data_IF_378353996675
#
_entry.id   IF_378353996675
#
_cell.length_a   1.000
_cell.length_b   1.000
_cell.length_c   1.000
_cell.angle_alpha   90.00
_cell.angle_beta   90.00
_cell.angle_gamma   90.00
#
_symmetry.space_group_name_H-M   'P 1'
#
loop_
_entity.id
_entity.type
_entity.pdbx_description
1 polymer ?
#
# COMPACT_ATOMS: atom_id res chain seq x y z
N UNK A 1 0.61 13.30 -4.60
CA UNK A 1 -1.12 13.54 -4.57
C UNK A 1 -1.10 14.39 -5.88
N UNK A 2 -2.62 14.30 -6.04
CA UNK A 2 -3.23 15.13 -7.05
C UNK A 2 -5.30 14.77 -6.90
N UNK A 3 -5.79 15.83 -7.62
CA UNK A 3 -7.27 15.52 -7.35
C UNK A 3 -7.96 16.03 -8.74
N UNK A 4 -8.81 15.37 -9.05
CA UNK A 4 -9.95 15.56 -9.97
C UNK A 4 -10.84 16.06 -10.08
N UNK A 5 -11.59 17.37 -10.58
CA UNK A 5 -12.89 17.79 -10.49
C UNK A 5 -12.90 18.36 -11.47
N UNK A 6 -14.45 17.58 -11.92
CA UNK A 6 -15.13 17.99 -13.48
C UNK A 6 -14.54 18.67 -14.54
N UNK A 7 -13.01 17.53 -14.61
CA UNK A 7 -12.34 16.62 -15.81
C UNK A 7 -10.82 18.13 -15.71
N UNK A 8 -11.26 18.98 -15.03
CA UNK A 8 -10.04 19.95 -14.08
C UNK A 8 -8.84 19.40 -13.27
N UNK A 9 -7.79 19.00 -12.75
CA UNK A 9 -7.06 18.73 -11.92
C UNK A 9 -5.66 19.15 -11.57
N UNK A 10 -4.96 18.69 -10.80
CA UNK A 10 -3.55 18.86 -10.88
C UNK A 10 -2.66 17.87 -9.96
N UNK A 11 -1.79 17.80 -10.08
CA UNK A 11 -1.10 16.55 -9.40
C UNK A 11 0.19 17.49 -8.92
N UNK A 12 0.55 16.98 -7.58
CA UNK A 12 1.39 17.70 -6.70
C UNK A 12 2.92 16.52 -5.96
N UNK A 13 3.56 16.97 -6.75
CA UNK A 13 5.09 15.79 -6.30
C UNK A 13 5.67 16.80 -5.21
N UNK A 14 6.22 16.02 -3.88
CA UNK A 14 7.04 16.15 -3.45
C UNK A 14 8.58 16.28 -4.17
N UNK A 15 9.48 16.72 -4.50
CA UNK A 15 10.79 16.76 -5.25
C UNK A 15 11.67 16.60 -3.79
N UNK A 16 11.56 16.77 -2.92
CA UNK A 16 12.33 16.79 -1.89
C UNK A 16 11.75 16.30 -0.95
N UNK A 17 11.16 14.61 -0.79
CA UNK A 17 10.36 13.75 -0.01
C UNK A 17 11.04 13.35 1.44
N UNK A 18 12.00 13.88 2.03
CA UNK A 18 12.74 13.57 3.50
C UNK A 18 12.04 14.11 4.50
N UNK A 19 11.48 13.26 5.45
CA UNK A 19 10.90 13.88 6.54
C UNK A 19 9.48 14.50 5.80
N UNK A 20 8.56 14.25 4.37
CA UNK A 20 7.40 14.76 4.36
C UNK A 20 6.58 14.15 4.09
N UNK A 21 5.65 14.57 4.22
CA UNK A 21 4.26 13.55 4.65
C UNK A 21 2.91 14.07 3.72
N UNK A 22 1.64 13.91 3.71
CA UNK A 22 0.81 14.43 3.04
C UNK A 22 -0.54 13.84 3.87
N UNK A 23 -1.74 14.72 3.90
CA UNK A 23 -2.77 14.66 4.61
C UNK A 23 -3.78 14.81 3.94
N UNK A 24 -5.27 14.21 3.88
CA UNK A 24 -5.78 14.49 3.70
C UNK A 24 -7.58 14.35 4.44
N UNK A 25 -8.35 15.67 4.15
CA UNK A 25 -8.87 15.47 5.29
C UNK A 25 -10.49 15.94 4.58
N UNK A 26 -11.41 15.51 4.82
CA UNK A 26 -12.91 15.58 4.51
C UNK A 26 -14.05 16.53 5.59
N UNK A 27 -13.81 17.78 5.99
CA UNK A 27 -14.78 18.36 6.84
C UNK A 27 -16.31 17.30 6.79
N UNK A 28 -16.88 17.16 8.06
CA UNK A 28 -18.07 16.72 8.04
C UNK A 28 -19.50 17.51 7.58
N UNK A 29 -19.95 17.50 6.25
CA UNK A 29 -20.62 18.14 5.78
C UNK A 29 -19.99 19.33 4.68
N UNK A 30 -18.94 18.95 4.62
CA UNK A 30 -17.97 19.90 3.50
C UNK A 30 -18.00 19.53 2.14
N UNK A 31 -17.94 20.76 1.41
CA UNK A 31 -18.12 20.29 -0.25
C UNK A 31 -17.14 19.94 -0.53
N UNK A 32 -15.58 20.17 -0.24
CA UNK A 32 -14.49 19.66 -0.88
C UNK A 32 -14.05 18.97 0.43
N UNK A 33 -12.51 17.82 0.07
CA UNK A 33 -11.53 17.21 0.14
C UNK A 33 -10.19 18.04 0.17
N UNK A 34 -9.94 18.62 1.52
CA UNK A 34 -8.34 19.36 1.34
C UNK A 34 -7.29 18.13 1.73
N UNK A 35 -6.10 18.43 0.84
CA UNK A 35 -5.12 17.86 0.69
C UNK A 35 -4.16 18.72 0.28
N UNK A 36 -3.19 18.23 1.98
CA UNK A 36 -1.82 19.00 1.30
C UNK A 36 -0.81 18.51 1.99
N UNK A 37 0.66 19.16 1.91
CA UNK A 37 1.84 18.74 2.64
C UNK A 37 1.92 19.13 3.29
N UNK A 38 2.93 18.31 4.79
CA UNK A 38 3.69 18.88 5.89
C UNK A 38 5.42 17.82 5.38
N UNK A 39 5.92 18.89 6.35
CA UNK A 39 7.49 18.42 6.46
C UNK A 39 7.34 18.55 8.21
N UNK A 40 7.94 17.43 8.47
CA UNK A 40 8.66 17.25 10.21
C UNK A 40 10.17 17.82 10.24
N UNK A 41 10.46 18.58 11.22
CA UNK A 41 11.52 18.88 11.53
C UNK A 41 12.27 17.49 12.02
N UNK A 42 13.51 17.33 11.56
CA UNK A 42 14.37 16.85 11.70
C UNK A 42 14.90 17.85 13.50
N UNK A 43 14.91 17.15 14.70
CA UNK A 43 15.78 18.04 15.64
C UNK A 43 15.40 19.19 15.91
N UNK A 44 14.17 19.69 15.29
CA UNK A 44 13.28 20.86 15.62
C UNK A 44 13.70 21.78 14.37
N UNK A 45 15.06 20.92 14.00
CA UNK A 45 15.28 22.08 12.58
C UNK A 45 14.91 21.69 11.28
N UNK A 46 14.66 22.92 10.26
CA UNK A 46 14.61 22.58 8.36
C UNK A 46 16.01 22.39 7.82
N UNK A 47 16.36 21.25 7.95
CA UNK A 47 17.97 21.62 7.57
C UNK A 47 18.39 21.40 5.64
N UNK A 48 17.26 21.53 4.78
CA UNK A 48 17.15 21.26 3.49
C UNK A 48 16.04 22.18 2.88
N UNK A 49 16.18 22.67 1.96
CA UNK A 49 14.96 23.07 1.21
C UNK A 49 14.21 22.15 0.50
N UNK A 50 12.88 22.86 0.76
CA UNK A 50 11.67 21.56 0.53
C UNK A 50 10.88 22.77 -1.09
N UNK A 51 10.64 21.35 -1.61
CA UNK A 51 10.28 21.89 -3.28
C UNK A 51 9.34 20.80 -3.08
N UNK A 52 8.64 21.69 -3.82
CA UNK A 52 6.93 20.74 -4.39
C UNK A 52 6.49 21.35 -5.89
N UNK A 53 6.64 20.60 -6.98
CA UNK A 53 6.10 20.50 -8.33
C UNK A 53 4.24 20.80 -8.16
N UNK A 54 3.76 21.53 -8.68
CA UNK A 54 2.45 21.67 -9.15
C UNK A 54 2.68 21.69 -10.58
N UNK A 55 1.65 20.28 -11.07
CA UNK A 55 1.52 20.57 -12.74
C UNK A 55 -0.59 20.66 -12.81
N UNK A 56 -0.87 21.71 -13.33
CA UNK A 56 -2.29 21.31 -13.52
C UNK A 56 -2.31 21.04 -14.90
N UNK A 57 -3.60 20.10 -15.12
CA UNK A 57 -4.03 19.76 -16.21
C UNK A 57 -5.86 19.91 -16.65
N UNK A 58 -5.75 20.47 -17.99
CA UNK A 58 -7.37 20.56 -17.86
C UNK A 58 -7.77 19.48 -18.68
N UNK A 59 -8.80 18.97 -18.71
CA UNK A 59 -9.40 17.85 -19.36
C UNK A 59 -9.08 16.61 -19.03
N UNK A 60 -8.68 16.68 -18.19
CA UNK A 60 -7.64 15.32 -17.52
C UNK A 60 -8.85 14.31 -16.48
N UNK A 61 -8.04 13.12 -16.33
CA UNK A 61 -8.90 12.13 -15.60
C UNK A 61 -7.69 11.86 -14.62
N UNK A 62 -8.01 10.76 -13.85
CA UNK A 62 -6.98 10.27 -12.71
C UNK A 62 -5.77 9.59 -13.47
N UNK A 63 -6.21 9.35 -14.71
CA UNK A 63 -4.82 8.07 -15.49
C UNK A 63 -3.70 9.48 -15.60
N UNK A 64 -4.42 10.58 -16.39
CA UNK A 64 -3.46 11.70 -16.37
C UNK A 64 -3.14 12.33 -15.56
N UNK A 65 -3.43 11.99 -14.58
CA UNK A 65 -2.14 12.33 -13.26
C UNK A 65 -1.34 11.27 -12.99
N UNK A 66 -1.33 10.14 -13.34
CA UNK A 66 -0.54 9.02 -13.28
C UNK A 66 0.45 8.88 -14.52
N UNK A 67 0.13 9.34 -15.38
CA UNK A 67 0.65 9.69 -16.49
C UNK A 67 1.81 10.73 -16.71
N UNK A 68 1.89 11.96 -15.35
CA UNK A 68 2.43 13.09 -15.10
C UNK A 68 3.04 12.78 -14.62
N UNK A 69 3.13 11.94 -13.52
CA UNK A 69 3.80 11.26 -12.37
C UNK A 69 4.58 10.22 -13.20
N UNK A 70 4.44 9.13 -14.28
CA UNK A 70 4.95 8.61 -14.42
C UNK A 70 6.47 9.27 -15.75
N UNK A 71 5.72 10.19 -16.23
CA UNK A 71 6.65 11.18 -16.78
C UNK A 71 8.02 11.98 -15.92
N UNK A 72 7.22 12.37 -14.93
CA UNK A 72 8.85 12.90 -14.03
C UNK A 72 9.48 11.84 -13.51
N UNK A 73 8.76 10.44 -13.50
CA UNK A 73 9.66 9.44 -12.68
C UNK A 73 10.85 9.45 -13.42
N UNK A 74 10.55 9.27 -14.77
CA UNK A 74 11.34 8.84 -15.96
C UNK A 74 12.45 10.40 -16.63
N UNK A 75 11.56 11.47 -16.38
CA UNK A 75 12.59 12.59 -16.37
C UNK A 75 13.66 12.19 -15.50
N UNK A 76 13.78 11.81 -13.60
CA UNK A 76 14.82 11.57 -13.24
C UNK A 76 15.39 10.27 -13.07
N UNK A 77 14.88 9.43 -14.35
CA UNK A 77 16.04 8.44 -14.71
C UNK A 77 15.61 7.36 -13.52
N UNK A 78 14.49 7.25 -13.14
CA UNK A 78 14.05 6.33 -11.67
C UNK A 78 12.90 5.14 -12.53
N UNK A 79 12.38 5.36 -13.42
CA UNK A 79 11.37 4.69 -14.71
C UNK A 79 12.11 3.40 -14.70
N UNK A 80 11.73 2.36 -14.33
CA UNK A 80 11.72 0.72 -14.65
C UNK A 80 10.78 -0.01 -14.75
N UNK A 81 10.67 -0.60 -16.27
CA UNK A 81 9.56 -1.18 -16.81
C UNK A 81 9.94 -2.56 -16.64
N UNK A 82 9.10 -3.40 -16.34
CA UNK A 82 8.66 -5.36 -16.09
C UNK A 82 9.99 -5.58 -16.98
N UNK A 83 9.88 -5.45 -18.06
CA UNK A 83 10.92 -5.91 -19.19
C UNK A 83 12.18 -5.56 -18.60
N UNK A 84 12.78 -4.26 -18.55
CA UNK A 84 14.04 -3.87 -17.98
C UNK A 84 14.23 -4.91 -16.78
N UNK A 85 13.01 -4.80 -15.70
CA UNK A 85 13.37 -5.47 -14.52
C UNK A 85 13.77 -7.22 -15.21
N UNK A 86 12.84 -7.71 -15.75
CA UNK A 86 13.07 -9.43 -16.07
C UNK A 86 14.24 -9.27 -17.04
N UNK A 87 15.17 -8.50 -17.85
CA UNK A 87 15.96 -8.87 -18.06
C UNK A 87 17.44 -8.89 -16.69
N UNK A 88 17.00 -8.44 -16.05
CA UNK A 88 18.47 -8.47 -15.05
C UNK A 88 18.28 -9.36 -14.20
N UNK A 89 16.89 -10.22 -13.95
CA UNK A 89 16.45 -10.56 -12.97
C UNK A 89 15.55 -11.72 -13.52
N UNK A 90 15.37 -12.84 -14.20
CA UNK A 90 14.77 -13.42 -14.91
C UNK A 90 13.38 -14.07 -14.18
N UNK A 91 13.43 -14.33 -12.91
CA UNK A 91 12.32 -14.86 -11.38
C UNK A 91 11.12 -13.79 -12.27
N UNK A 92 11.44 -12.49 -12.32
CA UNK A 92 10.40 -11.34 -12.51
C UNK A 92 9.13 -11.91 -13.46
N UNK A 93 9.97 -13.01 -14.86
CA UNK A 93 8.92 -13.20 -15.29
C UNK A 93 7.91 -14.29 -14.68
N UNK A 94 7.92 -14.54 -13.65
CA UNK A 94 7.27 -15.92 -13.16
C UNK A 94 5.93 -14.71 -12.44
N UNK A 95 6.19 -13.43 -12.55
CA UNK A 95 5.51 -12.89 -12.04
C UNK A 95 4.43 -12.43 -12.90
N UNK A 96 5.02 -12.30 -13.74
CA UNK A 96 3.57 -11.72 -15.29
C UNK A 96 2.95 -12.38 -15.33
N UNK A 97 1.57 -11.91 -15.22
CA UNK A 97 0.05 -12.37 -15.56
C UNK A 97 -0.15 -13.34 -14.07
N UNK A 98 0.33 -13.07 -13.24
CA UNK A 98 -0.03 -13.77 -11.73
C UNK A 98 -1.50 -12.92 -11.36
N UNK A 99 -2.27 -13.20 -10.76
CA UNK A 99 -3.20 -12.78 -9.74
C UNK A 99 -2.39 -12.49 -8.13
N UNK A 100 -2.42 -11.64 -7.73
CA UNK A 100 -1.78 -11.29 -7.04
C UNK A 100 -2.58 -11.72 -5.70
N UNK A 101 -2.96 -12.41 -4.68
CA UNK A 101 -3.65 -12.72 -3.71
C UNK A 101 -2.89 -12.57 -2.21
N UNK A 102 -3.62 -12.15 -1.54
CA UNK A 102 -3.29 -11.84 -0.33
C UNK A 102 -4.58 -12.49 0.49
N UNK A 103 -4.26 -12.97 1.58
CA UNK A 103 -4.04 -14.03 2.51
C UNK A 103 -4.16 -13.86 4.26
N UNK A 104 -5.24 -13.52 4.77
CA UNK A 104 -4.48 -13.50 6.30
C UNK A 104 -4.57 -14.90 6.57
N UNK A 105 -3.55 -15.35 7.92
CA UNK A 105 -3.87 -16.28 8.63
C UNK A 105 -4.39 -16.36 10.31
N UNK A 106 -3.39 -15.06 11.04
CA UNK A 106 -3.85 -15.19 12.50
C UNK A 106 -3.88 -13.50 12.54
N UNK A 107 -4.34 -12.63 13.34
CA UNK A 107 -4.70 -11.49 13.54
C UNK A 107 -5.03 -11.56 14.98
N UNK A 108 -4.17 -10.42 15.46
CA UNK A 108 -4.68 -9.78 17.00
C UNK A 108 -4.79 -8.70 17.21
N UNK A 109 -6.27 -8.17 17.86
CA UNK A 109 -5.74 -6.59 18.29
C UNK A 109 -5.37 -6.80 19.62
N UNK A 110 -4.57 -5.09 19.62
CA UNK A 110 -3.75 -5.04 20.36
C UNK A 110 -4.39 -4.23 21.38
N UNK A 111 -4.35 -4.72 22.90
CA UNK A 111 -5.29 -3.69 24.03
C UNK A 111 -5.15 -2.25 24.40
N UNK A 112 -4.13 -1.69 23.12
CA UNK A 112 -3.50 -0.39 22.79
C UNK A 112 -4.41 0.04 21.68
N UNK A 113 -4.94 -0.40 21.05
CA UNK A 113 -5.95 -0.07 19.47
C UNK A 113 -7.26 0.05 20.06
N UNK A 114 -7.49 1.60 19.44
CA UNK A 114 -8.57 1.88 19.52
C UNK A 114 -9.80 0.97 18.94
N UNK A 115 -9.54 0.23 17.67
CA UNK A 115 -10.39 -1.35 17.49
C UNK A 115 -10.24 -2.44 19.06
N UNK A 116 -9.81 -2.41 19.78
CA UNK A 116 -9.98 -3.56 20.82
C UNK A 116 -11.36 -3.67 21.41
N UNK A 117 -11.36 -5.18 21.60
CA UNK A 117 -13.38 -5.13 21.83
C UNK A 117 -12.77 -5.61 23.60
N UNK A 118 -12.72 -4.77 24.65
CA UNK A 118 -12.69 -5.51 25.66
C UNK A 118 -13.61 -6.26 26.80
N UNK A 119 -15.19 -6.20 26.19
CA UNK A 119 -16.16 -7.05 26.35
C UNK A 119 -16.51 -8.17 25.87
N UNK A 120 -15.37 -8.56 24.52
CA UNK A 120 -15.91 -9.32 23.97
C UNK A 120 -14.32 -9.82 23.64
N UNK A 121 -13.78 -10.13 24.87
CA UNK A 121 -11.69 -10.73 24.37
C UNK A 121 -11.56 -11.50 22.81
N UNK A 122 -12.76 -12.61 22.51
CA UNK A 122 -12.44 -13.45 21.41
C UNK A 122 -12.91 -12.67 20.30
N UNK A 123 -13.35 -11.75 19.97
CA UNK A 123 -13.31 -10.83 19.19
C UNK A 123 -12.12 -9.99 18.37
N UNK A 124 -11.06 -10.08 19.45
CA UNK A 124 -9.89 -9.54 19.19
C UNK A 124 -8.71 -10.44 18.43
N UNK A 125 -9.35 -11.79 18.41
CA UNK A 125 -8.36 -12.77 18.06
C UNK A 125 -9.00 -13.27 16.33
N UNK A 126 -8.86 -13.04 15.78
CA UNK A 126 -9.23 -14.11 14.18
C UNK A 126 -7.85 -14.63 13.58
N UNK A 127 -8.60 -16.24 13.42
CA UNK A 127 -7.51 -16.96 12.74
C UNK A 127 -8.62 -18.46 11.73
N UNK A 128 -7.88 -18.29 10.50
CA UNK A 128 -7.81 -18.42 9.89
C UNK A 128 -6.76 -19.63 9.42
N UNK A 129 -7.38 -20.92 9.73
CA UNK A 129 -6.03 -21.96 9.37
C UNK A 129 -5.71 -22.36 7.86
N UNK A 130 -4.08 -22.90 8.00
CA UNK A 130 -3.91 -23.39 6.70
C UNK A 130 -4.53 -23.90 5.71
N UNK A 131 -4.91 -24.89 6.46
CA UNK A 131 -6.18 -25.88 5.85
C UNK A 131 -7.31 -25.38 4.69
N UNK A 132 -7.80 -24.15 5.51
CA UNK A 132 -8.90 -23.28 5.02
C UNK A 132 -8.38 -22.52 4.35
N UNK A 133 -7.01 -21.84 4.21
CA UNK A 133 -6.68 -20.74 3.01
C UNK A 133 -6.31 -22.00 1.85
N UNK A 134 -5.89 -23.02 1.98
CA UNK A 134 -5.61 -24.25 0.96
C UNK A 134 -6.55 -24.50 -0.02
N UNK A 135 -7.68 -24.49 0.93
CA UNK A 135 -9.06 -25.22 0.00
C UNK A 135 -9.67 -23.72 -0.50
N UNK A 136 -9.21 -22.37 -0.46
CA UNK A 136 -9.67 -21.54 -0.99
C UNK A 136 -8.88 -21.66 -2.28
N UNK A 137 -7.64 -21.71 -2.33
CA UNK A 137 -6.32 -21.35 -3.02
C UNK A 137 -7.13 -22.63 -4.04
N UNK A 138 -7.43 -23.51 -4.16
CA UNK A 138 -7.89 -24.76 -4.97
C UNK A 138 -9.01 -24.06 -5.85
N UNK A 139 -10.25 -23.49 -4.90
CA UNK A 139 -11.20 -23.02 -5.53
C UNK A 139 -10.98 -22.33 -6.34
N UNK A 140 -9.94 -21.11 -6.41
CA UNK A 140 -9.60 -19.86 -7.37
C UNK A 140 -8.70 -20.67 -8.40
N UNK A 141 -8.19 -21.92 -8.34
CA UNK A 141 -7.79 -22.94 -9.26
C UNK A 141 -8.73 -23.20 -10.26
N UNK A 142 -10.04 -23.97 -9.74
CA UNK A 142 -10.97 -24.53 -10.27
C UNK A 142 -12.19 -23.96 -10.79
N UNK A 143 -11.78 -22.09 -10.79
CA UNK A 143 -12.18 -20.76 -11.53
C UNK A 143 -11.59 -20.69 -12.44
N UNK A 144 -10.37 -21.17 -12.63
CA UNK A 144 -9.43 -20.62 -14.02
C UNK A 144 -8.29 -20.32 -13.41
N UNK A 145 -8.30 -19.39 -11.90
CA UNK A 145 -6.85 -19.18 -11.89
C UNK A 145 -5.28 -19.86 -11.60
N UNK A 146 -4.93 -19.83 -13.55
CA UNK A 146 -4.08 -20.98 -13.60
C UNK A 146 -2.55 -20.50 -12.60
N UNK A 147 -2.05 -18.91 -12.83
CA UNK A 147 -1.07 -18.95 -12.04
C UNK A 147 -1.51 -17.56 -11.05
N UNK A 148 -0.75 -17.57 -9.74
CA UNK A 148 -0.86 -16.83 -8.57
C UNK A 148 0.29 -16.55 -8.01
N UNK A 149 0.60 -15.79 -7.26
CA UNK A 149 1.56 -15.28 -6.10
C UNK A 149 0.80 -14.82 -5.09
N UNK A 150 0.76 -15.68 -4.29
CA UNK A 150 0.29 -15.83 -2.83
C UNK A 150 1.32 -14.82 -1.59
N UNK A 151 0.23 -13.96 -0.76
CA UNK A 151 0.74 -13.22 -0.16
C UNK A 151 0.13 -13.75 1.15
N UNK A 152 0.99 -14.39 2.20
CA UNK A 152 0.41 -14.68 3.75
C UNK A 152 0.48 -13.73 4.54
N UNK A 153 0.04 -13.27 5.33
CA UNK A 153 -0.10 -12.47 6.44
C UNK A 153 -0.45 -12.95 7.63
N UNK A 154 0.30 -12.91 8.87
CA UNK A 154 0.06 -13.67 10.32
C UNK A 154 0.38 -14.94 9.83
N UNK A 155 1.20 -15.16 9.06
CA UNK A 155 1.55 -16.66 8.99
C UNK A 155 2.32 -17.38 10.44
N UNK A 156 2.98 -16.33 11.27
CA UNK A 156 3.82 -16.64 12.41
C UNK A 156 3.31 -16.72 13.34
N UNK A 157 3.28 -17.58 14.61
CA UNK A 157 2.52 -18.13 15.99
C UNK A 157 2.44 -16.83 16.31
N UNK A 158 3.03 -15.73 16.99
CA UNK A 158 2.48 -14.60 17.35
C UNK A 158 1.18 -13.80 16.83
N UNK A 159 0.90 -13.96 15.05
CA UNK A 159 0.37 -13.41 14.44
C UNK A 159 0.83 -12.31 13.79
N UNK A 160 0.28 -11.29 12.88
CA UNK A 160 0.16 -10.14 12.26
C UNK A 160 0.98 -9.19 13.06
N UNK A 161 2.51 -9.04 12.42
CA UNK A 161 3.31 -7.73 13.43
C UNK A 161 3.92 -7.64 14.56
N UNK A 162 2.91 -9.08 15.31
CA UNK A 162 3.32 -9.09 16.86
C UNK A 162 4.56 -9.52 16.92
N UNK A 163 5.00 -9.25 18.23
CA UNK A 163 6.34 -10.19 18.62
C UNK A 163 7.93 -9.93 17.21
N UNK A 164 7.39 -8.41 16.47
CA UNK A 164 8.85 -8.41 15.63
C UNK A 164 9.75 -7.74 16.13
N UNK A 165 11.07 -8.24 15.60
CA UNK A 165 11.48 -9.54 14.57
C UNK A 165 11.14 -11.03 14.62
N UNK A 166 10.89 -11.22 15.92
CA UNK A 166 10.76 -12.80 16.13
C UNK A 166 9.76 -13.35 15.76
N UNK A 167 9.32 -13.84 14.34
CA UNK A 167 8.10 -14.11 13.91
C UNK A 167 8.24 -15.96 13.54
N UNK A 168 9.12 -16.70 14.17
CA UNK A 168 9.09 -18.31 14.04
C UNK A 168 8.95 -18.63 15.07
N UNK A 169 8.14 -19.58 15.24
CA UNK A 169 8.11 -20.57 14.53
C UNK A 169 6.72 -20.03 13.98
N UNK A 170 6.35 -20.85 12.49
CA UNK A 170 5.00 -20.58 11.78
C UNK A 170 4.09 -20.95 12.69
N UNK A 171 2.40 -20.39 12.80
CA UNK A 171 1.59 -20.80 13.07
C UNK A 171 1.42 -22.20 12.76
N UNK A 172 0.68 -23.15 14.07
CA UNK A 172 0.89 -24.87 14.14
C UNK A 172 -0.52 -24.90 13.37
N UNK A 173 -1.35 -23.97 13.73
CA UNK A 173 -2.96 -23.96 12.59
C UNK A 173 -2.84 -24.04 11.49
#
# INVERSE_FOLDING_TARGET
FGQVKDRQGYIAICTTPWNAGYYAEHPAGGPYTHVGVYFEPSLGKMDYRRVMRYTFLDDCDYNDLCKEYRSYVNEQGRLRTLEEKAARNPSVNDLIGCAFVHKGIKTQVQHNSDFFDPENPEKNNHLTPFAQRTKEIRELHEQGVEKLYLHLDGWAQPGYDNQHPDYLPACKE
#
